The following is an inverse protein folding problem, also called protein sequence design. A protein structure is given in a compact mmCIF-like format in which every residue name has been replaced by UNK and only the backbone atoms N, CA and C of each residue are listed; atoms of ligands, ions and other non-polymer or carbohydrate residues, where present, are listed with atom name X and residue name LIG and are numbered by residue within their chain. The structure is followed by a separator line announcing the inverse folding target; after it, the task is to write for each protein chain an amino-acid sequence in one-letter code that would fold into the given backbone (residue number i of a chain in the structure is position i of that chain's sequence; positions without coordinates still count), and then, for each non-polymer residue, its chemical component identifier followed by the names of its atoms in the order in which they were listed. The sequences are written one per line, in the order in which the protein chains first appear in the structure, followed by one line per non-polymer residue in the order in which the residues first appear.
data_IF_127640462724
#
_entry.id   IF_127640462724
#
_cell.length_a   1.000
_cell.length_b   1.000
_cell.length_c   1.000
_cell.angle_alpha   90.00
_cell.angle_beta   90.00
_cell.angle_gamma   90.00
#
_symmetry.space_group_name_H-M   'P 1'
#
loop_
_entity.id
_entity.type
_entity.pdbx_description
1 polymer ?
#
# COMPACT_ATOMS: atom_id res chain seq x y z
N UNK A 1 -17.26 -15.37 -24.07
CA UNK A 1 -16.37 -16.15 -23.59
C UNK A 1 -14.51 -15.70 -23.11
N UNK A 2 -13.93 -14.98 -24.08
CA UNK A 2 -12.70 -14.17 -23.78
C UNK A 2 -12.60 -12.97 -22.81
N UNK A 3 -13.99 -12.24 -23.19
CA UNK A 3 -14.55 -11.31 -22.58
C UNK A 3 -15.11 -11.27 -21.14
N UNK A 4 -15.24 -12.50 -20.83
CA UNK A 4 -16.39 -12.23 -19.16
C UNK A 4 -14.84 -12.96 -18.16
N UNK A 5 -13.71 -13.61 -18.90
CA UNK A 5 -12.79 -14.06 -17.85
C UNK A 5 -11.93 -12.78 -17.51
N UNK A 6 -11.71 -11.88 -18.47
CA UNK A 6 -10.92 -10.68 -18.45
C UNK A 6 -11.84 -9.42 -17.28
N UNK A 7 -12.96 -9.47 -17.56
CA UNK A 7 -14.21 -9.07 -16.39
C UNK A 7 -14.26 -9.35 -15.25
N UNK A 8 -13.89 -10.71 -15.32
CA UNK A 8 -13.72 -11.42 -13.70
C UNK A 8 -12.63 -11.07 -12.98
N UNK A 9 -11.30 -11.38 -13.52
CA UNK A 9 -10.32 -11.31 -13.31
C UNK A 9 -9.81 -9.74 -12.74
N UNK A 10 -10.59 -8.32 -13.21
CA UNK A 10 -10.61 -7.47 -13.37
C UNK A 10 -11.82 -6.83 -12.04
N UNK A 11 -12.77 -7.29 -11.82
CA UNK A 11 -13.18 -7.64 -10.33
C UNK A 11 -12.97 -7.91 -9.58
N UNK A 12 -12.36 -8.87 -9.96
CA UNK A 12 -11.38 -9.61 -8.23
C UNK A 12 -10.34 -8.82 -8.12
N UNK A 13 -9.37 -8.32 -8.88
CA UNK A 13 -8.64 -7.54 -9.07
C UNK A 13 -9.22 -5.86 -7.95
N UNK A 14 -10.19 -5.38 -8.38
CA UNK A 14 -10.62 -4.46 -7.76
C UNK A 14 -11.42 -4.63 -6.29
N UNK A 15 -12.15 -5.91 -6.19
CA UNK A 15 -12.91 -6.46 -4.80
C UNK A 15 -11.28 -6.79 -4.22
N UNK A 16 -10.01 -7.35 -3.84
CA UNK A 16 -8.93 -7.73 -3.18
C UNK A 16 -8.38 -6.19 -3.08
N UNK A 17 -8.07 -5.12 -4.00
CA UNK A 17 -7.64 -4.12 -3.85
C UNK A 17 -9.15 -2.84 -2.39
N UNK A 18 -10.03 -3.64 -2.46
CA UNK A 18 -10.52 -2.76 -1.61
C UNK A 18 -10.60 -3.44 -0.46
N UNK A 19 -10.60 -4.74 -0.28
CA UNK A 19 -10.11 -5.49 1.38
C UNK A 19 -9.40 -5.03 1.51
N UNK A 20 -8.21 -4.91 0.93
CA UNK A 20 -6.59 -4.60 0.95
C UNK A 20 -7.00 -2.82 1.62
N UNK A 21 -7.65 -1.91 1.24
CA UNK A 21 -7.96 -1.03 1.85
C UNK A 21 -8.65 -1.22 3.55
N UNK A 22 -9.61 -2.07 3.26
CA UNK A 22 -9.94 -1.94 4.47
C UNK A 22 -9.45 -2.96 5.67
N UNK A 23 -8.09 -3.60 5.73
CA UNK A 23 -7.54 -4.49 6.10
C UNK A 23 -6.17 -3.62 6.74
N UNK A 24 -5.92 -2.68 6.03
CA UNK A 24 -5.34 -1.49 6.26
C UNK A 24 -5.39 -0.75 7.81
N UNK A 25 -6.88 -0.67 7.84
CA UNK A 25 -7.47 -0.61 9.65
C UNK A 25 -7.22 -1.36 10.18
N UNK A 26 -7.77 -2.67 9.45
CA UNK A 26 -7.63 -3.82 10.72
C UNK A 26 -7.02 -4.90 10.45
N UNK A 27 -5.67 -4.85 10.63
CA UNK A 27 -4.69 -6.04 9.93
C UNK A 27 -4.81 -7.54 10.78
N UNK A 28 -6.03 -8.08 10.18
CA UNK A 28 -5.94 -9.28 10.37
C UNK A 28 -5.43 -10.28 9.99
N UNK A 29 -4.99 -9.53 8.52
CA UNK A 29 -4.43 -10.65 7.87
C UNK A 29 -3.42 -10.02 6.99
N UNK A 30 -2.23 -10.03 6.73
CA UNK A 30 -0.69 -9.38 6.12
C UNK A 30 -1.18 -8.20 4.87
N UNK A 31 -2.02 -7.31 5.12
CA UNK A 31 -2.57 -6.35 4.40
C UNK A 31 -1.44 -6.24 2.69
N UNK A 32 -0.13 -6.33 3.13
CA UNK A 32 0.52 -6.34 1.67
C UNK A 32 0.75 -7.40 0.89
N UNK A 33 0.57 -8.52 1.30
CA UNK A 33 -0.45 -9.31 0.18
C UNK A 33 -1.21 -9.77 -0.48
N UNK A 34 -2.50 -9.14 0.21
CA UNK A 34 -3.91 -8.93 -0.50
C UNK A 34 -3.71 -7.75 -1.48
N UNK A 35 -2.70 -7.03 -1.06
CA UNK A 35 -2.39 -5.79 -2.03
C UNK A 35 -1.88 -6.57 -2.92
N UNK A 36 -0.68 -7.07 -3.16
CA UNK A 36 0.02 -7.90 -4.34
C UNK A 36 -0.68 -8.79 -5.14
N UNK A 37 -1.85 -9.50 -4.39
CA UNK A 37 -2.64 -10.44 -5.20
C UNK A 37 -3.56 -9.38 -5.85
N UNK A 38 -3.94 -8.59 -5.92
CA UNK A 38 -4.63 -8.11 -6.79
C UNK A 38 -4.05 -7.36 -7.86
N UNK A 39 -2.40 -7.33 -8.12
CA UNK A 39 -1.30 -6.61 -8.92
C UNK A 39 -1.45 -8.69 -9.88
N UNK A 40 -1.56 -9.26 -9.26
CA UNK A 40 -1.62 -10.81 -9.56
C UNK A 40 -3.11 -10.66 -10.31
N UNK A 41 -4.63 -10.20 -9.94
CA UNK A 41 -5.29 -10.84 -10.70
C UNK A 41 -5.47 -9.70 -11.48
N UNK A 42 -4.89 -8.88 -12.08
CA UNK A 42 -4.79 -7.40 -13.12
C UNK A 42 -4.03 -8.08 -13.76
N UNK A 43 -2.60 -8.84 -13.48
CA UNK A 43 -1.55 -9.47 -14.72
C UNK A 43 -3.04 -10.75 -15.37
N UNK A 44 -3.25 -11.76 -14.70
CA UNK A 44 -4.02 -12.66 -15.64
C UNK A 44 -5.70 -12.32 -16.28
N UNK A 45 -5.33 -10.99 -15.91
CA UNK A 45 -6.38 -10.67 -17.13
C UNK A 45 -6.24 -10.27 -18.40
N UNK A 46 -4.81 -9.93 -18.66
CA UNK A 46 -4.36 -9.93 -20.37
C UNK A 46 -4.89 -8.64 -20.63
N UNK A 47 -5.66 -7.89 -19.70
CA UNK A 47 -5.43 -6.29 -19.81
C UNK A 47 -4.55 -5.25 -19.68
N UNK A 48 -3.56 -5.46 -18.53
CA UNK A 48 -3.09 -4.81 -17.78
C UNK A 48 -1.77 -6.02 -18.31
N UNK A 49 -0.73 -5.19 -18.18
CA UNK A 49 0.28 -6.09 -18.64
C UNK A 49 1.53 -5.41 -17.35
N UNK A 50 1.66 -6.01 -16.41
CA UNK A 50 2.84 -5.48 -15.41
C UNK A 50 3.91 -6.01 -15.87
N UNK A 51 4.99 -5.41 -15.48
CA UNK A 51 6.43 -6.20 -16.24
C UNK A 51 6.79 -6.82 -15.27
N UNK A 52 7.92 -7.85 -15.92
CA UNK A 52 8.45 -8.84 -14.40
C UNK A 52 9.20 -8.17 -13.61
N UNK A 53 10.04 -7.49 -13.61
CA UNK A 53 10.44 -6.40 -12.98
C UNK A 53 9.85 -6.00 -11.65
N UNK A 54 8.58 -5.31 -12.15
CA UNK A 54 7.62 -5.03 -11.08
C UNK A 54 7.14 -5.84 -10.59
N UNK A 55 6.65 -7.01 -10.80
CA UNK A 55 6.31 -8.19 -9.95
C UNK A 55 7.12 -8.63 -9.21
N UNK A 56 8.42 -8.87 -9.26
CA UNK A 56 8.82 -9.76 -8.70
C UNK A 56 10.06 -8.34 -7.89
N UNK A 57 10.41 -7.00 -8.13
CA UNK A 57 10.53 -6.09 -7.19
C UNK A 57 9.72 -6.22 -5.82
N UNK A 58 8.36 -6.04 -6.23
CA UNK A 58 7.29 -5.73 -5.24
C UNK A 58 6.96 -7.28 -4.69
N UNK A 59 7.26 -8.31 -5.32
CA UNK A 59 7.06 -9.58 -4.00
C UNK A 59 8.11 -9.84 -3.59
N UNK A 60 9.58 -9.21 -3.15
CA UNK A 60 10.60 -9.19 -2.55
C UNK A 60 9.91 -8.01 -1.09
N UNK A 61 9.36 -6.93 -2.03
CA UNK A 61 9.41 -6.11 -0.83
C UNK A 61 7.99 -6.40 0.08
N UNK A 62 7.05 -7.37 -0.47
CA UNK A 62 5.92 -8.10 0.15
C UNK A 62 6.37 -8.88 1.26
N UNK A 63 7.92 -9.94 0.63
CA UNK A 63 8.30 -10.56 1.36
C UNK A 63 8.93 -10.21 3.08
N UNK A 64 9.75 -8.87 2.65
CA UNK A 64 10.45 -8.41 3.41
C UNK A 64 9.41 -7.79 4.51
N UNK A 65 8.31 -7.35 4.05
CA UNK A 65 7.08 -6.69 5.17
C UNK A 65 6.91 -8.21 6.04
N UNK A 66 6.30 -9.07 5.44
CA UNK A 66 6.08 -10.19 5.81
C UNK A 66 6.92 -11.02 7.08
N UNK A 67 8.26 -11.09 6.89
CA UNK A 67 9.27 -11.16 7.69
C UNK A 67 9.14 -10.37 8.72
N UNK A 68 9.21 -9.04 8.50
CA UNK A 68 9.56 -7.69 9.44
C UNK A 68 8.30 -7.70 10.51
N UNK A 69 7.08 -7.99 9.92
CA UNK A 69 5.75 -8.33 10.89
C UNK A 69 5.31 -9.54 11.51
N UNK A 70 6.29 -10.89 11.23
CA UNK A 70 6.49 -11.83 12.10
C UNK A 70 7.06 -11.88 12.91
N UNK A 71 8.29 -10.70 12.93
CA UNK A 71 9.52 -10.38 14.24
C UNK A 71 8.94 -9.42 14.95
N UNK A 72 7.60 -9.40 14.82
CA UNK A 72 7.10 -8.37 16.12
C UNK A 72 6.64 -8.77 17.48
N UNK A 73 7.48 -7.94 18.25
CA UNK A 73 6.38 -8.37 19.56
C UNK A 73 4.82 -8.69 19.22
N UNK A 74 4.14 -9.46 20.27
CA UNK A 74 3.10 -9.52 20.22
C UNK A 74 1.98 -8.52 20.71
N UNK A 75 2.84 -7.79 21.29
CA UNK A 75 2.09 -6.27 21.62
C UNK A 75 1.98 -5.34 20.82
N UNK A 76 2.97 -5.34 20.16
CA UNK A 76 2.96 -4.45 18.48
C UNK A 76 1.80 -4.85 17.76
N UNK A 77 2.12 -5.88 17.40
CA UNK A 77 1.06 -7.12 16.38
C UNK A 77 0.21 -6.84 16.60
N UNK A 78 -0.95 -6.57 17.57
CA UNK A 78 -1.79 -6.28 18.31
C UNK A 78 -2.41 -5.31 18.43
N UNK A 79 -1.49 -4.30 18.44
CA UNK A 79 -2.23 -2.82 18.62
C UNK A 79 -2.65 -2.32 17.16
N UNK A 80 -3.89 -1.89 16.97
CA UNK A 80 -4.37 -1.39 15.54
C UNK A 80 -4.79 0.22 16.09
N UNK A 81 -4.26 0.42 17.16
CA UNK A 81 -4.70 2.06 17.29
C UNK A 81 -3.98 3.16 16.87
N UNK A 82 -4.72 3.68 15.52
CA UNK A 82 -4.25 4.83 15.17
C UNK A 82 -3.99 4.49 13.28
N UNK A 83 -4.09 3.31 13.11
CA UNK A 83 -4.38 2.52 11.76
C UNK A 83 -4.65 3.22 10.92
N UNK A 84 -6.23 4.04 11.37
CA UNK A 84 -6.95 4.88 10.18
C UNK A 84 -6.35 6.07 10.08
N UNK A 85 -5.46 6.84 10.99
CA UNK A 85 -4.53 8.03 10.58
C UNK A 85 -3.63 7.76 9.58
N UNK A 86 -3.07 6.35 10.26
CA UNK A 86 -1.56 6.10 9.05
C UNK A 86 -2.07 5.99 7.86
N UNK A 87 -3.03 5.30 7.40
CA UNK A 87 -3.54 4.85 6.34
C UNK A 87 -4.26 5.81 5.18
N UNK A 88 -5.11 6.82 5.96
CA UNK A 88 -5.29 8.00 5.41
C UNK A 88 -4.40 8.86 5.03
N UNK A 89 -3.44 9.02 6.14
CA UNK A 89 -2.02 9.60 5.80
C UNK A 89 -1.75 9.25 3.90
N UNK A 90 -1.28 7.71 4.67
CA UNK A 90 -0.42 6.52 3.30
C UNK A 90 -1.44 7.24 1.72
N UNK A 91 -2.65 6.97 2.11
CA UNK A 91 -3.25 7.49 0.70
C UNK A 91 -2.94 8.78 -0.07
N UNK A 92 -3.45 9.50 0.97
CA UNK A 92 -3.11 11.00 0.48
C UNK A 92 -2.46 11.14 0.12
N UNK A 93 -1.21 10.93 0.44
CA UNK A 93 0.50 11.28 0.16
C UNK A 93 0.88 10.51 -0.85
N UNK A 94 0.06 9.33 -0.97
CA UNK A 94 0.37 8.85 -2.72
C UNK A 94 -0.45 8.84 -3.68
N UNK A 95 -1.36 9.28 -3.42
CA UNK A 95 -2.15 10.25 -4.64
C UNK A 95 -1.55 11.36 -4.89
N UNK A 96 -0.84 12.36 -3.63
CA UNK A 96 -0.26 13.42 -4.08
C UNK A 96 0.86 13.08 -4.86
N UNK A 97 2.12 12.28 -4.10
CA UNK A 97 2.82 11.16 -5.12
C UNK A 97 2.93 11.14 -6.61
N UNK A 98 1.66 10.31 -7.18
CA UNK A 98 0.67 10.22 -7.99
C UNK A 98 0.99 11.38 -9.34
N UNK A 99 1.52 12.82 -8.57
CA UNK A 99 1.14 13.72 -9.23
C UNK A 99 2.70 14.55 -9.62
N UNK A 100 3.93 13.15 -8.88
CA UNK A 100 5.65 13.41 -9.34
C UNK A 100 5.37 12.70 -10.73
N UNK A 101 4.91 12.07 -11.03
CA UNK A 101 5.29 11.62 -12.62
C UNK A 101 6.20 9.75 -12.29
N UNK A 102 6.29 9.70 -11.49
CA UNK A 102 7.36 8.39 -11.08
C UNK A 102 6.46 7.32 -9.98
N UNK A 103 6.91 6.12 -10.27
CA UNK A 103 6.77 5.20 -9.21
C UNK A 103 7.18 5.55 -7.63
N UNK A 104 8.36 6.43 -7.99
CA UNK A 104 9.42 6.92 -6.59
C UNK A 104 8.81 7.56 -5.78
N UNK A 105 8.23 9.03 -6.40
CA UNK A 105 7.44 9.87 -6.14
C UNK A 105 5.97 9.24 -5.26
N UNK A 106 5.29 7.93 -5.64
CA UNK A 106 4.23 8.16 -5.52
C UNK A 106 4.56 7.39 -4.07
N UNK A 107 5.88 6.26 -3.58
CA UNK A 107 6.04 5.36 -2.61
C UNK A 107 6.83 6.68 -1.71
N UNK A 108 7.39 7.56 -2.27
CA UNK A 108 8.17 8.85 -1.19
C UNK A 108 7.06 9.45 -0.37
N UNK A 109 5.81 9.43 -1.09
CA UNK A 109 4.56 10.41 -1.02
C UNK A 109 3.64 9.64 -0.01
N UNK A 110 3.74 8.34 -0.15
CA UNK A 110 3.15 7.49 0.94
C UNK A 110 3.49 7.25 2.49
N UNK A 111 4.98 7.04 2.16
CA UNK A 111 5.96 7.38 3.47
C UNK A 111 5.57 8.29 4.07
N UNK A 112 5.80 9.47 3.21
CA UNK A 112 5.66 10.91 4.08
C UNK A 112 4.62 11.10 4.93
N UNK A 113 3.67 10.61 3.66
CA UNK A 113 1.70 10.74 3.79
C UNK A 113 1.55 9.43 5.64
N UNK A 114 2.55 8.62 5.65
CA UNK A 114 2.17 7.87 6.88
C UNK A 114 2.94 8.40 8.38
N UNK A 115 4.09 9.01 7.78
CA UNK A 115 4.67 9.81 9.19
C UNK A 115 3.88 10.94 9.17
N UNK A 116 2.92 11.63 8.59
CA UNK A 116 2.20 12.72 8.75
C UNK A 116 1.00 12.30 9.99
N UNK A 117 0.43 10.93 9.39
CA UNK A 117 -0.92 10.47 9.80
C UNK A 117 -0.29 10.08 11.00
N UNK A 118 0.78 9.26 11.33
CA UNK A 118 1.20 9.13 12.69
C UNK A 118 1.78 10.24 13.65
N UNK A 119 2.16 11.56 12.72
CA UNK A 119 2.00 12.91 13.93
C UNK A 119 0.88 12.92 14.14
N UNK A 120 -0.23 13.08 13.60
CA UNK A 120 -1.60 13.68 13.89
C UNK A 120 -2.12 12.41 14.41
N UNK A 121 -2.31 11.19 14.65
CA UNK A 121 -2.63 10.48 15.79
C UNK A 121 -1.99 10.75 17.33
N UNK A 122 -0.13 10.73 16.47
CA UNK A 122 0.04 11.19 18.52
C UNK A 122 -0.30 12.33 19.04
N UNK A 123 -0.72 13.42 18.28
CA UNK A 123 -2.00 14.08 19.18
C UNK A 123 -2.66 14.30 19.96
N UNK A 124 -3.67 12.89 19.25
CA UNK A 124 -4.50 12.21 20.10
C UNK A 124 -4.49 12.21 21.41
N UNK A 125 -5.77 11.79 21.96
CA UNK A 125 -6.10 11.30 23.47
C UNK A 125 -5.03 9.80 23.60
N UNK A 126 -5.84 9.49 22.33
CA UNK A 126 -5.23 7.69 22.70
C UNK A 126 -3.76 7.50 21.80
N UNK A 127 -3.48 8.44 21.33
CA UNK A 127 -2.06 8.85 20.80
C UNK A 127 -1.03 9.31 21.81
N UNK A 128 -1.60 9.80 22.77
CA UNK A 128 -0.30 10.26 23.87
C UNK A 128 0.58 9.10 24.93
N UNK A 129 0.04 8.31 24.83
CA UNK A 129 0.91 7.01 25.67
C UNK A 129 1.99 6.53 24.39
N UNK A 130 1.74 7.17 23.49
CA UNK A 130 3.43 7.10 22.42
C UNK A 130 4.70 7.92 22.81
N UNK A 131 4.35 9.12 23.51
CA UNK A 131 4.86 10.02 23.79
C UNK A 131 5.93 10.65 22.88
N UNK A 132 5.46 11.20 21.73
CA UNK A 132 6.43 11.90 20.12
C UNK A 132 7.23 13.08 21.14
N UNK A 133 7.63 13.43 20.94
CA UNK A 133 8.90 12.17 19.44
C UNK A 133 9.42 11.31 20.56
N UNK A 134 9.26 10.05 20.66
CA UNK A 134 10.22 9.10 21.06
C UNK A 134 10.40 7.78 20.21
N UNK A 135 11.47 7.34 20.50
CA UNK A 135 11.98 5.68 19.95
C UNK A 135 10.71 4.83 20.15
N UNK A 136 9.57 5.30 21.07
CA UNK A 136 8.59 4.17 20.98
C UNK A 136 7.56 4.37 19.39
N UNK A 137 7.25 5.58 19.68
CA UNK A 137 6.31 6.00 18.35
C UNK A 137 7.41 5.96 17.24
N UNK A 138 8.61 6.05 16.80
CA UNK A 138 9.45 5.43 15.40
C UNK A 138 9.73 3.69 15.37
N UNK A 139 9.72 3.12 16.46
CA UNK A 139 9.41 1.56 16.22
C UNK A 139 7.81 1.47 15.85
N UNK A 140 6.88 2.12 16.47
CA UNK A 140 5.54 1.62 15.99
C UNK A 140 5.05 1.99 15.06
N UNK A 141 6.13 3.32 14.39
CA UNK A 141 5.55 4.07 12.84
C UNK A 141 6.01 3.10 11.97
N UNK A 142 7.85 2.43 12.23
CA UNK A 142 8.13 1.52 11.47
C UNK A 142 7.29 -0.10 11.12
N UNK A 143 7.00 -0.39 12.51
CA UNK A 143 6.24 -2.08 12.82
C UNK A 143 4.69 -1.80 11.94
N UNK A 144 3.93 -0.28 12.06
CA UNK A 144 2.55 -0.70 11.57
C UNK A 144 2.84 0.37 9.89
N UNK A 145 3.73 1.31 9.84
CA UNK A 145 3.86 1.95 8.64
C UNK A 145 4.03 1.52 7.39
N UNK A 146 5.61 0.81 7.86
CA UNK A 146 6.12 0.01 6.77
C UNK A 146 4.83 -0.96 5.76
N UNK A 147 4.65 -1.84 6.45
CA UNK A 147 3.03 -2.21 5.78
C UNK A 147 2.07 -1.89 5.12
N UNK A 148 1.62 -0.82 5.76
CA UNK A 148 1.08 0.45 4.88
C UNK A 148 1.80 1.07 3.70
N UNK A 149 2.36 1.64 3.66
CA UNK A 149 3.27 2.15 2.53
C UNK A 149 3.88 1.14 1.14
N UNK A 150 3.81 -0.14 1.75
CA UNK A 150 4.31 -1.09 0.89
C UNK A 150 2.30 -1.35 0.20
N UNK A 151 1.55 -1.57 0.67
CA UNK A 151 0.03 -2.01 0.41
C UNK A 151 -0.43 -0.60 -0.09
N UNK A 152 -0.12 -0.06 -0.03
CA UNK A 152 -0.87 1.79 -0.62
C UNK A 152 0.01 1.50 -1.71
N UNK A 153 1.33 1.59 -2.12
CA UNK A 153 2.26 1.76 -3.07
C UNK A 153 1.64 1.07 -3.96
N UNK A 154 1.26 -0.61 -3.69
CA UNK A 154 1.07 -1.15 -4.68
C UNK A 154 -0.44 -1.21 -5.26
N UNK A 155 -1.46 -0.33 -4.20
CA UNK A 155 -2.57 -0.12 -5.31
C UNK A 155 -2.52 0.77 -5.69
N UNK A 156 -1.56 2.11 -5.36
CA UNK A 156 -1.53 3.20 -6.48
C UNK A 156 -0.31 2.68 -7.75
N UNK A 157 0.05 1.43 -7.79
CA UNK A 157 0.55 1.10 -9.00
C UNK A 157 -0.26 0.29 -9.90
N UNK A 158 -1.64 -0.29 -9.31
CA UNK A 158 -2.54 -0.79 -9.41
C UNK A 158 -3.12 0.11 -10.50
N UNK A 159 -3.60 1.23 -9.93
CA UNK A 159 -4.17 2.39 -10.36
C UNK A 159 -3.11 2.99 -11.76
N UNK A 160 -2.26 3.05 -11.44
CA UNK A 160 -1.14 3.42 -12.29
C UNK A 160 -1.33 2.86 -13.56
N UNK A 161 -1.13 1.58 -13.09
CA UNK A 161 -0.74 0.87 -14.46
C UNK A 161 -2.13 0.33 -15.51
N UNK A 162 -3.06 0.84 -14.68
CA UNK A 162 -4.45 0.68 -15.76
C UNK A 162 -4.63 2.11 -15.89
N UNK A 163 -3.90 3.22 -15.84
CA UNK A 163 -3.95 4.66 -16.48
C UNK A 163 -3.24 4.84 -17.69
N UNK A 164 -2.01 4.18 -17.93
CA UNK A 164 -1.32 3.94 -18.33
C UNK A 164 -1.66 3.21 -19.57
N UNK A 165 -2.40 1.94 -19.32
CA UNK A 165 -2.62 1.00 -20.28
C UNK A 165 -3.91 1.63 -21.31
N UNK A 166 -4.72 2.50 -20.59
CA UNK A 166 -5.81 3.48 -20.95
C UNK A 166 -5.38 4.53 -21.70
N UNK A 167 -4.70 5.41 -21.60
CA UNK A 167 -4.28 6.16 -21.98
C UNK A 167 -2.87 6.10 -22.43
N UNK A 168 -2.02 5.78 -23.81
CA UNK A 168 -0.76 5.67 -23.68
C UNK A 168 0.19 6.34 -24.38
N UNK A 169 -0.69 7.25 -24.65
CA UNK A 169 0.40 8.73 -24.32
C UNK A 169 1.01 9.51 -23.27
N UNK A 170 0.31 9.02 -22.14
CA UNK A 170 0.81 8.94 -20.90
C UNK A 170 2.36 8.59 -20.72
N UNK A 171 2.62 7.58 -21.43
CA UNK A 171 3.61 6.33 -21.69
C UNK A 171 4.94 7.10 -21.81
N UNK A 172 5.65 8.04 -22.52
CA UNK A 172 6.57 8.76 -22.85
C UNK A 172 7.04 9.32 -21.36
N UNK A 173 6.68 9.70 -20.12
CA UNK A 173 7.09 10.41 -19.52
C UNK A 173 7.42 9.71 -17.99
N UNK A 174 6.95 8.29 -18.24
CA UNK A 174 7.35 7.55 -17.16
C UNK A 174 8.07 6.26 -17.21
N UNK A 175 9.12 6.57 -18.51
CA UNK A 175 10.44 5.52 -18.73
C UNK A 175 11.56 6.78 -17.83
#
# INVERSE_FOLDING_TARGET
MANDITVIWLAAALFVMAISLFLLVRPYFPVAVTAYASLWFMKWSHVIHPGDWLMTSWGIAVAIVLVIDMMQPRRLARCTNGMTYIGIGAIVGMMVGMTGFSYLWMVAGAAIGVIAGGYVYARTPAGKPLGFPSAQFFQYLCAKGLPAVVTVSIIGIAVMLWIIEQHPVATIQYM
#
